data_IF_400352177416
#
_entry.id   IF_400352177416
#
_cell.length_a   1.000
_cell.length_b   1.000
_cell.length_c   1.000
_cell.angle_alpha   90.00
_cell.angle_beta   90.00
_cell.angle_gamma   90.00
#
_symmetry.space_group_name_H-M   'P 1'
#
loop_
_entity.id
_entity.type
_entity.pdbx_description
1 polymer ?
#
# COMPACT_ATOMS: atom_id res chain seq x y z
N UNK A 1 11.73 10.52 1.37
CA UNK A 1 10.23 9.53 1.82
C UNK A 1 10.39 8.08 1.26
N UNK A 2 10.44 7.34 2.03
CA UNK A 2 10.35 6.05 1.56
C UNK A 2 9.08 5.88 0.35
N UNK A 3 9.27 5.18 -0.82
CA UNK A 3 7.91 5.03 -1.46
C UNK A 3 6.60 4.58 -0.38
N UNK A 4 5.75 5.15 -1.00
CA UNK A 4 3.90 4.64 -0.18
C UNK A 4 3.48 3.75 -0.90
N UNK A 5 3.68 2.64 0.56
CA UNK A 5 2.88 1.20 0.44
C UNK A 5 1.76 1.05 0.81
N UNK A 6 1.22 0.33 0.38
CA UNK A 6 -0.19 -0.52 0.65
C UNK A 6 -0.26 -1.25 -0.26
N UNK A 7 -0.35 -2.68 0.05
CA UNK A 7 0.14 -4.18 -0.57
C UNK A 7 0.95 -4.67 0.13
N UNK A 8 1.06 -6.22 -0.70
CA UNK A 8 1.77 -7.54 -0.27
C UNK A 8 3.27 -6.96 -1.02
N UNK A 9 4.34 -7.36 0.00
CA UNK A 9 5.86 -7.90 -0.19
C UNK A 9 5.68 -9.33 -0.17
N UNK A 10 6.44 -9.83 -1.08
CA UNK A 10 6.78 -10.76 -1.20
C UNK A 10 8.62 -11.30 -0.97
N UNK A 11 9.33 -12.35 -0.22
CA UNK A 11 10.46 -12.15 -0.57
C UNK A 11 10.66 -13.73 -1.11
N UNK A 12 11.61 -13.44 -2.71
CA UNK A 12 11.91 -14.65 -3.50
C UNK A 12 12.73 -14.35 -3.72
N UNK A 13 14.11 -15.50 -3.53
CA UNK A 13 15.39 -15.44 -4.33
C UNK A 13 16.12 -14.29 -3.40
N UNK A 14 15.63 -14.14 -2.32
CA UNK A 14 16.87 -13.52 -1.14
C UNK A 14 16.33 -11.55 -1.33
N UNK A 15 14.98 -11.43 -2.61
CA UNK A 15 14.95 -9.78 -2.65
C UNK A 15 13.29 -9.91 -2.47
N UNK A 16 13.29 -8.59 -2.11
CA UNK A 16 11.73 -8.40 -1.97
C UNK A 16 11.29 -7.77 -2.79
N UNK A 17 9.75 -7.74 -3.68
CA UNK A 17 9.39 -7.78 -4.92
C UNK A 17 7.61 -7.17 -4.29
N UNK A 18 7.13 -5.81 -4.84
CA UNK A 18 5.62 -6.20 -4.71
C UNK A 18 5.19 -7.14 -5.34
N UNK A 19 4.06 -7.37 -4.40
CA UNK A 19 3.50 -8.82 -4.85
C UNK A 19 1.65 -9.05 -4.30
N UNK A 20 0.80 -9.67 -5.46
CA UNK A 20 -0.78 -9.62 -5.60
C UNK A 20 -1.04 -11.37 -5.28
N UNK A 21 -1.32 -11.86 -4.56
CA UNK A 21 -1.47 -13.03 -3.78
C UNK A 21 -3.13 -13.63 -5.04
N UNK A 22 -2.63 -14.73 -5.78
CA UNK A 22 -3.77 -15.44 -6.60
C UNK A 22 -4.61 -16.10 -5.45
N UNK A 23 -6.14 -16.36 -6.22
CA UNK A 23 -6.46 -17.47 -5.50
C UNK A 23 -6.01 -19.22 -5.46
N UNK A 24 -5.30 -19.28 -6.42
CA UNK A 24 -5.13 -20.75 -6.05
C UNK A 24 -3.55 -20.61 -6.07
N UNK A 25 -3.27 -20.39 -4.87
CA UNK A 25 -1.90 -20.15 -4.07
C UNK A 25 -0.71 -19.94 -4.95
N UNK A 26 -0.97 -19.29 -6.32
CA UNK A 26 0.20 -18.23 -7.38
C UNK A 26 0.22 -17.04 -6.74
N UNK A 27 1.60 -16.36 -6.30
CA UNK A 27 2.23 -15.27 -6.12
C UNK A 27 2.27 -14.45 -7.48
N UNK A 28 1.84 -13.73 -7.58
CA UNK A 28 2.33 -12.39 -9.08
C UNK A 28 3.77 -11.31 -7.97
N UNK A 29 4.80 -11.92 -8.50
CA UNK A 29 5.68 -10.67 -8.01
C UNK A 29 5.65 -9.45 -9.21
N UNK A 30 6.25 -8.32 -9.26
CA UNK A 30 6.57 -7.24 -9.93
C UNK A 30 7.71 -6.63 -9.46
N UNK A 31 8.14 -5.99 -10.71
CA UNK A 31 9.27 -5.11 -10.72
C UNK A 31 8.80 -3.95 -11.56
N UNK A 32 10.18 -2.89 -11.63
CA UNK A 32 9.85 -1.52 -12.11
C UNK A 32 10.94 -1.65 -13.65
N UNK A 33 12.21 -2.84 -13.44
CA UNK A 33 12.79 -2.90 -14.81
C UNK A 33 12.85 -4.08 -15.30
N UNK A 34 13.58 -4.27 -16.18
CA UNK A 34 14.12 -5.84 -16.49
C UNK A 34 14.33 -6.76 -15.33
N UNK A 35 13.59 -7.90 -15.09
CA UNK A 35 13.93 -8.88 -14.07
C UNK A 35 14.09 -10.18 -14.73
N UNK A 36 15.16 -11.16 -14.89
CA UNK A 36 15.61 -11.85 -14.99
C UNK A 36 14.22 -12.77 -14.76
N UNK A 37 13.57 -13.61 -16.18
CA UNK A 37 12.71 -14.45 -16.03
C UNK A 37 11.13 -13.65 -15.44
N UNK A 38 10.90 -12.41 -15.50
CA UNK A 38 9.67 -11.51 -15.80
C UNK A 38 9.68 -11.21 -16.76
N UNK A 39 8.11 -11.16 -17.60
CA UNK A 39 7.49 -10.70 -18.60
C UNK A 39 7.30 -9.30 -18.19
N UNK A 40 7.40 -8.73 -19.46
CA UNK A 40 7.23 -7.14 -19.63
C UNK A 40 5.52 -6.73 -19.47
N UNK A 41 4.77 -6.31 -19.14
CA UNK A 41 3.17 -6.37 -19.13
C UNK A 41 3.51 -5.24 -19.80
N UNK A 42 3.88 -4.01 -19.49
CA UNK A 42 3.84 -2.48 -20.01
C UNK A 42 5.45 -1.95 -19.66
N UNK A 43 5.30 -0.81 -20.26
CA UNK A 43 6.75 0.07 -19.97
C UNK A 43 6.71 0.32 -18.68
N UNK A 44 7.84 -0.30 -17.76
CA UNK A 44 7.69 -0.02 -16.26
C UNK A 44 7.62 -0.96 -15.91
N UNK A 45 7.11 -1.96 -16.06
CA UNK A 45 6.44 -2.78 -15.24
C UNK A 45 6.21 -4.32 -15.90
N UNK A 46 6.74 -5.29 -15.03
CA UNK A 46 7.53 -6.54 -15.53
C UNK A 46 6.87 -7.53 -14.21
N UNK A 47 6.25 -8.45 -14.51
CA UNK A 47 6.15 -9.48 -13.76
C UNK A 47 6.30 -10.69 -13.54
N UNK A 48 6.30 -11.89 -12.51
CA UNK A 48 6.54 -13.03 -13.09
C UNK A 48 5.42 -13.46 -11.81
N UNK A 49 4.82 -14.81 -12.21
CA UNK A 49 3.77 -15.79 -11.34
C UNK A 49 4.62 -16.91 -10.81
N UNK A 50 4.77 -16.57 -9.31
CA UNK A 50 5.60 -18.23 -8.53
C UNK A 50 4.29 -18.48 -7.79
N UNK A 51 5.02 -20.14 -7.60
CA UNK A 51 4.26 -20.93 -6.27
C UNK A 51 4.04 -20.48 -5.46
N UNK A 52 3.35 -20.18 -3.82
CA UNK A 52 3.15 -19.34 -3.02
C UNK A 52 4.58 -20.64 -2.07
N UNK A 53 4.57 -21.73 -2.33
CA UNK A 53 5.72 -22.55 -1.73
C UNK A 53 7.38 -22.04 -2.00
N UNK A 54 7.54 -21.29 -3.30
CA UNK A 54 8.61 -20.51 -3.53
C UNK A 54 8.60 -19.76 -2.92
N UNK A 55 8.11 -18.42 -2.45
CA UNK A 55 8.47 -17.32 -1.90
C UNK A 55 8.63 -17.46 0.31
N UNK A 56 9.72 -16.51 0.10
CA UNK A 56 10.37 -17.35 1.41
C UNK A 56 9.48 -16.71 2.30
N UNK A 57 8.89 -15.69 2.27
CA UNK A 57 8.00 -14.44 3.29
C UNK A 57 6.87 -13.80 2.29
N UNK A 58 5.70 -13.88 2.65
CA UNK A 58 4.46 -12.78 2.54
C UNK A 58 4.46 -11.91 3.47
N UNK A 59 4.16 -10.57 3.09
CA UNK A 59 3.77 -9.88 4.26
C UNK A 59 2.76 -8.27 3.64
N UNK A 60 1.68 -8.33 4.39
CA UNK A 60 1.08 -6.70 3.58
C UNK A 60 2.02 -5.79 4.16
N UNK A 61 1.59 -4.71 3.98
CA UNK A 61 2.65 -3.98 3.99
C UNK A 61 1.72 -2.23 3.62
N UNK A 62 1.76 -1.30 5.02
CA UNK A 62 0.98 -0.10 4.43
C UNK A 62 1.73 1.10 5.07
N UNK A 63 1.67 1.96 4.47
CA UNK A 63 2.65 3.22 5.33
C UNK A 63 1.43 3.64 5.95
N UNK A 64 1.36 4.21 6.98
CA UNK A 64 0.43 5.02 8.43
C UNK A 64 1.21 6.04 8.13
N UNK A 65 0.22 7.15 9.27
CA UNK A 65 0.41 8.14 9.37
C UNK A 65 -0.60 9.16 10.39
N UNK A 66 -0.29 10.31 11.12
CA UNK A 66 -0.87 10.94 11.86
C UNK A 66 -1.55 11.89 10.89
N UNK A 67 -2.58 12.82 10.80
CA UNK A 67 -2.91 13.79 11.11
C UNK A 67 -4.35 14.42 11.24
N UNK A 68 -4.44 15.53 11.91
CA UNK A 68 -5.77 16.55 12.45
C UNK A 68 -5.42 15.20 13.66
N UNK A 69 -4.61 15.20 14.34
CA UNK A 69 -4.49 13.96 15.60
C UNK A 69 -5.06 12.26 15.40
N UNK A 70 -5.29 12.05 14.23
CA UNK A 70 -5.93 11.01 14.00
C UNK A 70 -5.29 10.03 13.73
N UNK A 71 -5.57 8.75 13.56
CA UNK A 71 -4.65 8.01 12.93
C UNK A 71 -5.28 7.47 11.23
N UNK A 72 -4.50 7.28 10.47
CA UNK A 72 -4.54 7.28 8.66
C UNK A 72 -3.83 6.09 8.20
N UNK A 73 -3.94 5.50 7.13
CA UNK A 73 -3.30 4.24 6.20
C UNK A 73 -3.37 5.58 4.96
N UNK A 74 -2.05 6.00 4.43
CA UNK A 74 -1.87 6.95 2.91
C UNK A 74 -2.07 5.73 1.75
N UNK A 75 -2.83 5.85 1.03
CA UNK A 75 -3.33 5.04 -0.09
C UNK A 75 -2.97 5.45 -1.48
N UNK A 76 -2.74 6.63 -1.14
CA UNK A 76 -2.50 7.07 -2.98
C UNK A 76 -1.53 8.52 -2.68
N UNK A 77 -0.72 9.30 -3.79
CA UNK A 77 -0.09 10.63 -3.25
C UNK A 77 -0.28 10.66 -4.81
N UNK A 78 -0.39 12.79 -4.87
CA UNK A 78 -0.92 13.62 -6.18
C UNK A 78 -0.14 14.32 -5.98
N UNK A 79 0.49 14.99 -6.65
CA UNK A 79 1.38 16.51 -6.62
C UNK A 79 1.38 16.87 -5.23
N UNK A 80 2.22 16.47 -4.08
CA UNK A 80 2.22 17.55 -2.73
C UNK A 80 1.09 16.78 -1.84
N UNK A 81 0.06 16.16 -2.12
CA UNK A 81 -0.83 15.97 -1.64
C UNK A 81 -0.94 14.35 -1.06
N UNK A 82 -1.84 13.95 -0.02
CA UNK A 82 -1.81 12.23 0.12
C UNK A 82 -2.97 12.04 0.41
N UNK A 83 -3.55 11.01 -0.27
CA UNK A 83 -4.94 10.30 -0.18
C UNK A 83 -4.61 9.41 0.97
N UNK A 84 -5.42 10.00 2.20
CA UNK A 84 -5.48 9.20 3.23
C UNK A 84 -6.93 8.52 3.84
N UNK A 85 -6.92 7.16 4.05
CA UNK A 85 -7.85 6.78 4.73
C UNK A 85 -8.19 6.44 6.19
N UNK A 86 -8.87 7.23 6.92
CA UNK A 86 -9.24 6.82 8.20
C UNK A 86 -9.15 5.71 9.19
N UNK A 87 -7.71 5.49 9.89
CA UNK A 87 -7.62 3.83 10.69
C UNK A 87 -8.42 3.83 11.72
N UNK A 88 -9.24 4.63 12.68
CA UNK A 88 -9.36 4.80 13.73
C UNK A 88 -10.91 4.74 14.38
N UNK A 89 -11.94 3.65 13.26
CA UNK A 89 -12.94 3.04 13.56
C UNK A 89 -13.86 3.93 13.85
N UNK A 90 -13.88 5.18 14.11
CA UNK A 90 -14.95 6.01 14.65
C UNK A 90 -15.76 6.33 13.53
N UNK A 91 -16.92 6.67 13.03
CA UNK A 91 -17.77 7.05 12.49
C UNK A 91 -17.63 8.49 12.69
N UNK A 92 -18.44 8.65 13.99
CA UNK A 92 -18.42 10.42 13.99
C UNK A 92 -17.38 11.33 14.24
N UNK A 93 -16.22 10.39 14.40
CA UNK A 93 -15.05 11.21 14.00
C UNK A 93 -14.62 11.87 12.58
N UNK A 94 -14.57 10.61 11.99
CA UNK A 94 -14.60 10.60 10.33
C UNK A 94 -15.29 11.92 10.47
N UNK A 95 -17.06 12.04 10.37
CA UNK A 95 -17.90 13.16 9.88
C UNK A 95 -17.30 14.37 10.50
N UNK A 96 -17.17 14.13 11.97
CA UNK A 96 -16.44 15.64 12.48
C UNK A 96 -14.98 16.26 11.44
N UNK A 97 -14.23 15.22 11.22
CA UNK A 97 -13.11 15.57 10.10
C UNK A 97 -13.38 16.07 8.77
N UNK A 98 -14.96 16.21 8.43
CA UNK A 98 -15.09 16.12 7.15
C UNK A 98 -14.61 15.32 5.69
N UNK A 99 -14.30 13.74 6.57
CA UNK A 99 -13.84 13.24 5.30
C UNK A 99 -14.91 12.76 4.61
N UNK A 100 -14.47 12.69 3.21
CA UNK A 100 -15.76 11.69 2.65
C UNK A 100 -15.70 10.23 2.61
N UNK A 101 -17.07 9.30 2.73
CA UNK A 101 -17.57 8.43 2.75
C UNK A 101 -17.32 7.89 1.29
N UNK A 102 -16.39 6.75 1.15
CA UNK A 102 -16.06 6.34 -0.10
C UNK A 102 -17.11 4.87 -0.46
N UNK A 103 -17.07 4.21 0.69
CA UNK A 103 -17.93 3.10 1.41
C UNK A 103 -18.32 3.00 2.58
N UNK A 104 -18.93 2.01 2.72
CA UNK A 104 -19.42 1.39 4.10
C UNK A 104 -18.05 1.48 5.09
N UNK A 105 -17.71 2.23 5.95
CA UNK A 105 -16.49 2.26 6.79
C UNK A 105 -15.48 2.88 6.16
N UNK A 106 -15.73 3.12 5.25
CA UNK A 106 -14.02 3.80 4.34
C UNK A 106 -14.49 5.13 4.15
N UNK A 107 -13.52 5.75 5.02
CA UNK A 107 -13.63 7.31 5.14
C UNK A 107 -12.12 7.68 4.29
N UNK A 108 -11.82 8.29 3.70
CA UNK A 108 -10.73 9.38 2.80
C UNK A 108 -10.78 10.56 2.66
N UNK A 109 -9.75 11.20 2.64
CA UNK A 109 -9.44 12.43 2.35
C UNK A 109 -8.28 12.85 1.87
N UNK A 110 -8.54 13.96 0.94
CA UNK A 110 -6.65 14.40 0.49
C UNK A 110 -6.29 15.59 1.74
N UNK A 111 -5.01 15.10 2.45
CA UNK A 111 -4.11 15.99 3.23
C UNK A 111 -3.39 16.57 2.37
N UNK A 112 -2.35 17.80 2.97
CA UNK A 112 -1.39 18.51 2.44
C UNK A 112 0.03 17.86 3.30
N UNK A 113 0.79 17.14 2.28
CA UNK A 113 1.66 16.22 2.85
C UNK A 113 2.82 17.03 3.72
N UNK A 114 2.50 18.52 3.93
CA UNK A 114 3.42 19.28 4.96
C UNK A 114 2.24 19.47 6.33
N UNK A 115 0.92 18.64 6.39
CA UNK A 115 0.37 18.63 7.49
C UNK A 115 0.47 17.23 8.52
N UNK A 116 0.84 16.27 7.50
CA UNK A 116 0.62 14.73 7.45
C UNK A 116 2.21 14.86 8.61
N UNK A 117 1.93 14.12 9.71
CA UNK A 117 2.80 13.41 10.75
C UNK A 117 2.99 12.27 10.70
N UNK A 118 4.32 11.73 11.55
CA UNK A 118 4.34 9.97 11.93
C UNK A 118 4.67 9.04 10.89
N UNK A 119 4.74 9.50 9.39
CA UNK A 119 4.53 9.05 8.73
C UNK A 119 5.72 7.63 9.13
N UNK A 120 5.37 6.52 8.79
CA UNK A 120 5.94 5.25 9.08
C UNK A 120 5.66 3.79 8.37
N UNK A 121 6.18 3.05 7.66
CA UNK A 121 5.75 1.65 7.14
C UNK A 121 5.54 0.57 8.43
N UNK A 122 4.00 -0.10 8.01
CA UNK A 122 3.79 -1.48 8.58
C UNK A 122 3.70 -2.62 8.46
N UNK A 123 4.63 -3.93 8.71
CA UNK A 123 3.82 -5.38 8.47
C UNK A 123 2.70 -5.79 9.14
N UNK A 124 1.56 -6.38 8.69
CA UNK A 124 0.45 -6.28 9.01
C UNK A 124 0.41 -7.86 9.30
#
# INVERSE_FOLDING_TARGET
MAPIRDGYLARWLGRDFEAAPGADGEIRLYAPEPTDGFEELRPGRYRRTVPAFEVEALRYVRTTCRWRGEPFVIVGEHEGWLRVEYAGGRAPVAERLGLDRVDQGVWQSWAPRDEVEDVREESV
#
